data_IF_195840625645
#
_entry.id   IF_195840625645
#
_cell.length_a   1.000
_cell.length_b   1.000
_cell.length_c   1.000
_cell.angle_alpha   90.00
_cell.angle_beta   90.00
_cell.angle_gamma   90.00
#
_symmetry.space_group_name_H-M   'P 1'
#
loop_
_entity.id
_entity.type
_entity.pdbx_description
1 polymer ?
#
# COMPACT_ATOMS: atom_id res chain seq x y z
N UNK A 1 2.64 48.13 59.47
CA UNK A 1 1.46 47.23 58.50
C UNK A 1 2.20 46.70 57.46
N UNK A 2 2.61 47.42 56.88
CA UNK A 2 3.46 47.67 55.67
C UNK A 2 4.40 46.36 55.02
N UNK A 3 4.95 45.92 56.21
CA UNK A 3 6.11 44.62 55.82
C UNK A 3 5.65 42.99 55.56
N UNK A 4 4.08 43.52 56.19
CA UNK A 4 3.20 41.92 56.26
C UNK A 4 2.85 42.05 55.07
N UNK A 5 2.31 43.04 54.63
CA UNK A 5 1.51 43.22 53.14
C UNK A 5 2.19 42.52 52.32
N UNK A 6 3.70 43.59 51.78
CA UNK A 6 4.52 43.20 51.06
C UNK A 6 5.31 41.62 50.93
N UNK A 7 5.25 40.75 52.22
CA UNK A 7 5.55 39.49 52.41
C UNK A 7 4.57 38.33 51.30
N UNK A 8 3.04 38.97 51.82
CA UNK A 8 1.85 38.37 51.41
C UNK A 8 1.72 38.19 50.33
N UNK A 9 2.03 39.42 49.40
CA UNK A 9 1.80 39.62 47.93
C UNK A 9 3.31 39.31 47.39
N UNK A 10 4.19 38.88 48.08
CA UNK A 10 5.43 37.80 47.77
C UNK A 10 4.98 36.49 47.77
N UNK A 11 3.87 35.56 48.75
CA UNK A 11 4.07 34.88 48.71
C UNK A 11 2.90 34.02 47.33
N UNK A 12 1.97 35.21 47.34
CA UNK A 12 0.90 35.03 46.18
C UNK A 12 1.50 35.19 45.26
N UNK A 13 2.79 35.92 44.99
CA UNK A 13 3.41 35.47 43.59
C UNK A 13 4.04 33.53 43.39
N UNK A 14 4.51 33.91 44.62
CA UNK A 14 5.56 32.17 44.55
C UNK A 14 4.29 31.28 44.58
N UNK A 15 3.20 31.18 45.35
CA UNK A 15 2.23 29.90 45.17
C UNK A 15 1.73 30.60 43.10
N UNK A 16 1.45 31.10 42.73
CA UNK A 16 1.03 31.62 41.45
C UNK A 16 1.81 31.29 40.53
N UNK A 17 2.98 31.53 40.87
CA UNK A 17 4.51 30.61 39.87
C UNK A 17 4.17 29.06 39.84
N UNK A 18 3.93 28.72 40.99
CA UNK A 18 4.60 27.29 41.45
C UNK A 18 3.37 26.43 40.39
N UNK A 19 1.74 26.91 40.59
CA UNK A 19 0.59 26.68 39.93
C UNK A 19 1.14 26.89 38.51
N UNK A 20 1.76 27.62 38.34
CA UNK A 20 2.02 28.07 36.85
C UNK A 20 3.34 26.71 36.18
N UNK A 21 3.93 26.69 36.89
CA UNK A 21 5.13 25.83 36.55
C UNK A 21 4.54 24.19 36.58
N UNK A 22 3.53 23.94 37.09
CA UNK A 22 2.81 22.98 37.94
C UNK A 22 1.87 22.03 36.17
N UNK A 23 1.19 23.15 35.60
CA UNK A 23 0.56 22.90 34.58
C UNK A 23 1.39 23.13 33.11
N UNK A 24 2.38 23.89 33.25
CA UNK A 24 3.22 23.79 32.14
C UNK A 24 3.52 22.50 32.21
N UNK A 25 4.86 22.01 33.41
CA UNK A 25 4.99 20.65 33.06
C UNK A 25 4.21 19.64 32.78
N UNK A 26 2.50 19.57 33.10
CA UNK A 26 1.88 18.66 33.22
C UNK A 26 1.43 18.64 31.15
N UNK A 27 1.30 20.02 31.02
CA UNK A 27 1.41 19.99 29.80
C UNK A 27 2.39 19.87 28.76
N UNK A 28 3.54 19.99 28.77
CA UNK A 28 4.47 19.36 28.33
C UNK A 28 4.87 17.98 28.11
N UNK A 29 4.57 17.32 29.67
CA UNK A 29 4.42 15.51 29.77
C UNK A 29 3.27 15.46 28.37
N UNK A 30 2.53 15.84 28.42
CA UNK A 30 1.15 15.65 27.48
C UNK A 30 1.70 15.51 26.46
N UNK A 31 2.21 16.51 25.97
CA UNK A 31 2.23 16.97 24.64
C UNK A 31 3.93 15.70 23.65
N UNK A 32 4.41 15.43 25.02
CA UNK A 32 5.45 14.41 24.67
C UNK A 32 4.92 13.28 24.13
N UNK A 33 3.67 12.95 25.15
CA UNK A 33 2.97 12.06 25.15
C UNK A 33 2.13 11.67 23.31
N UNK A 34 1.68 12.86 23.83
CA UNK A 34 1.05 12.84 21.75
C UNK A 34 1.53 13.04 20.56
N UNK A 35 3.16 13.06 20.74
CA UNK A 35 4.14 13.11 19.96
C UNK A 35 4.49 12.03 19.65
N UNK A 36 4.78 11.20 20.19
CA UNK A 36 5.43 9.71 20.37
C UNK A 36 4.21 9.17 19.93
N UNK A 37 2.82 9.10 20.35
CA UNK A 37 1.39 8.75 19.73
C UNK A 37 1.62 8.89 18.14
N UNK A 38 2.30 10.16 17.82
CA UNK A 38 1.75 10.65 16.70
C UNK A 38 3.05 10.07 15.46
N UNK A 39 4.28 10.17 16.15
CA UNK A 39 5.28 9.20 15.06
C UNK A 39 5.28 7.83 15.55
N UNK A 40 4.35 7.67 16.38
CA UNK A 40 4.12 5.91 15.97
C UNK A 40 2.93 5.64 14.92
N UNK A 41 1.95 6.12 14.77
CA UNK A 41 1.12 6.46 13.55
C UNK A 41 1.57 6.48 13.02
N UNK A 42 2.68 7.80 12.35
CA UNK A 42 3.26 7.67 10.85
C UNK A 42 3.99 6.31 10.52
N UNK A 43 4.76 5.77 11.51
CA UNK A 43 5.91 4.52 11.13
C UNK A 43 4.62 3.54 10.89
N UNK A 44 3.46 3.36 11.46
CA UNK A 44 2.59 2.83 10.89
C UNK A 44 2.28 2.68 9.55
N UNK A 45 1.43 3.74 9.08
CA UNK A 45 0.81 4.71 8.34
C UNK A 45 2.17 4.30 6.56
N UNK A 46 3.42 4.27 7.03
CA UNK A 46 4.19 4.00 6.39
C UNK A 46 4.76 2.61 5.72
N UNK A 47 4.49 1.81 7.28
CA UNK A 47 4.48 0.63 7.09
C UNK A 47 3.49 -0.37 5.93
N UNK A 48 2.39 0.40 6.08
CA UNK A 48 0.87 -0.11 5.91
C UNK A 48 1.05 0.28 4.06
N UNK A 49 2.01 1.29 3.77
CA UNK A 49 2.18 1.81 2.16
C UNK A 49 2.99 1.12 1.63
N UNK A 50 3.92 0.88 2.43
CA UNK A 50 5.17 -0.22 1.70
C UNK A 50 4.03 -1.18 1.58
N UNK A 51 3.98 -2.55 2.34
CA UNK A 51 3.24 -3.18 2.35
C UNK A 51 2.23 -3.01 0.98
N UNK A 52 1.08 -2.52 1.17
CA UNK A 52 0.40 -2.02 -0.17
C UNK A 52 1.10 -2.07 -1.49
N UNK A 53 2.28 -0.72 -1.14
CA UNK A 53 2.79 -1.56 -2.71
C UNK A 53 3.94 -1.92 -3.34
N UNK A 54 3.89 -3.21 -2.25
CA UNK A 54 4.41 -4.64 -2.24
C UNK A 54 3.93 -6.10 -2.58
N UNK A 55 1.79 -5.93 -2.00
CA UNK A 55 1.36 -6.96 -2.19
C UNK A 55 1.20 -6.06 -3.97
N UNK A 56 0.82 -4.70 -4.18
CA UNK A 56 0.28 -4.76 -5.86
C UNK A 56 1.35 -5.02 -6.50
N UNK A 57 2.93 -4.87 -6.75
CA UNK A 57 4.09 -5.24 -7.32
C UNK A 57 3.96 -7.06 -7.20
N UNK A 58 3.73 -7.51 -6.54
CA UNK A 58 3.28 -9.10 -6.43
C UNK A 58 2.11 -9.60 -7.33
N UNK A 59 1.25 -8.86 -7.35
CA UNK A 59 -0.28 -9.19 -7.82
C UNK A 59 -0.13 -8.92 -9.49
N UNK A 60 1.09 -7.80 -9.51
CA UNK A 60 0.98 -7.37 -11.35
C UNK A 60 2.36 -8.48 -11.61
N UNK A 61 2.92 -8.87 -10.96
CA UNK A 61 3.85 -9.64 -11.20
C UNK A 61 3.21 -10.96 -11.55
N UNK A 62 2.46 -11.59 -10.85
CA UNK A 62 1.57 -12.83 -11.27
C UNK A 62 0.81 -12.84 -12.36
N UNK A 63 0.02 -11.26 -12.46
CA UNK A 63 -1.13 -11.17 -13.41
C UNK A 63 -0.44 -10.90 -15.03
N UNK A 64 1.40 -10.39 -14.99
CA UNK A 64 2.05 -10.04 -16.39
C UNK A 64 2.24 -11.08 -16.96
N UNK A 65 1.79 -12.28 -16.64
CA UNK A 65 1.81 -13.84 -17.39
C UNK A 65 0.38 -13.82 -18.08
N UNK A 66 -0.72 -13.45 -17.49
CA UNK A 66 -2.10 -13.93 -18.03
C UNK A 66 -2.60 -12.72 -18.95
N UNK A 67 -3.47 -13.82 -19.92
CA UNK A 67 -3.96 -12.78 -21.08
C UNK A 67 -5.41 -12.82 -20.57
N UNK A 68 -5.70 -11.54 -21.18
CA UNK A 68 -7.23 -11.37 -20.91
C UNK A 68 -7.60 -11.41 -22.42
N UNK A 69 -9.10 -12.44 -22.38
CA UNK A 69 -9.49 -12.03 -23.82
C UNK A 69 -10.52 -11.18 -23.76
N UNK A 70 -10.77 -10.09 -24.45
CA UNK A 70 -11.77 -9.51 -24.25
C UNK A 70 -12.42 -8.97 -25.76
N UNK A 71 -14.37 -9.01 -25.67
CA UNK A 71 -14.53 -8.69 -26.96
C UNK A 71 -15.10 -10.22 -27.62
N UNK A 72 -14.53 -11.45 -27.25
CA UNK A 72 -15.16 -12.79 -27.49
C UNK A 72 -17.01 -12.85 -27.23
N UNK A 73 -17.43 -13.35 -27.88
CA UNK A 73 -19.03 -13.39 -27.78
C UNK A 73 -19.18 -14.98 -26.82
N UNK A 74 -19.68 -14.91 -26.02
CA UNK A 74 -19.96 -16.37 -25.17
C UNK A 74 -20.20 -17.32 -25.40
N UNK A 75 -19.61 -18.31 -24.91
CA UNK A 75 -19.24 -19.52 -25.46
C UNK A 75 -18.24 -20.04 -26.68
N UNK A 76 -17.93 -19.26 -27.39
CA UNK A 76 -17.11 -19.32 -28.73
C UNK A 76 -16.08 -20.37 -28.58
N UNK A 77 -15.24 -20.63 -27.05
CA UNK A 77 -14.72 -21.45 -26.67
C UNK A 77 -15.20 -23.48 -26.51
N UNK A 78 -16.65 -23.21 -26.31
CA UNK A 78 -17.49 -24.63 -26.48
C UNK A 78 -17.06 -24.65 -25.28
N UNK A 79 -17.16 -26.36 -24.87
CA UNK A 79 -16.82 -27.02 -23.91
C UNK A 79 -15.70 -26.85 -23.25
N UNK A 80 -14.35 -27.22 -24.26
CA UNK A 80 -12.96 -26.98 -24.30
C UNK A 80 -12.34 -25.69 -24.87
N UNK A 81 -12.03 -24.80 -23.92
CA UNK A 81 -10.93 -23.74 -23.49
C UNK A 81 -9.40 -23.93 -24.39
N UNK A 82 -9.04 -24.68 -24.08
CA UNK A 82 -7.69 -25.95 -24.51
C UNK A 82 -8.16 -25.33 -25.84
N UNK A 83 -8.99 -26.38 -26.59
CA UNK A 83 -8.90 -26.87 -27.77
C UNK A 83 -9.40 -25.68 -28.89
N UNK A 84 -10.11 -24.93 -27.85
CA UNK A 84 -10.20 -23.42 -28.25
C UNK A 84 -8.84 -22.44 -28.99
N UNK A 85 -7.89 -22.14 -27.82
CA UNK A 85 -6.85 -21.50 -27.82
C UNK A 85 -5.84 -22.25 -29.14
N UNK A 86 -6.05 -23.67 -29.38
CA UNK A 86 -4.73 -24.61 -30.40
C UNK A 86 -5.69 -24.20 -31.55
N UNK A 87 -6.73 -24.42 -31.75
CA UNK A 87 -7.11 -24.82 -33.05
C UNK A 87 -8.23 -23.37 -33.63
N UNK A 88 -8.53 -22.72 -32.86
CA UNK A 88 -9.58 -22.13 -33.41
C UNK A 88 -9.22 -20.32 -33.66
N UNK A 89 -8.36 -19.86 -31.84
CA UNK A 89 -8.33 -18.95 -31.90
C UNK A 89 -7.06 -18.38 -33.00
N UNK A 90 -6.12 -19.21 -33.43
CA UNK A 90 -5.48 -18.79 -34.47
C UNK A 90 -5.40 -18.53 -35.57
N UNK A 91 -6.83 -19.31 -36.01
CA UNK A 91 -7.65 -18.97 -37.49
C UNK A 91 -8.70 -17.26 -37.23
N UNK A 92 -8.96 -17.28 -35.91
CA UNK A 92 -9.77 -15.73 -35.86
C UNK A 92 -8.80 -14.64 -35.27
N UNK A 93 -7.44 -14.91 -35.00
CA UNK A 93 -6.56 -13.63 -34.65
C UNK A 93 -5.36 -13.83 -35.58
N UNK A 94 -5.28 -14.81 -36.05
CA UNK A 94 -3.65 -14.82 -36.91
C UNK A 94 -2.56 -15.07 -36.29
N UNK A 95 -2.46 -15.22 -34.96
CA UNK A 95 -1.80 -15.34 -34.05
C UNK A 95 -1.91 -16.80 -33.58
N UNK A 96 -0.39 -17.27 -33.72
CA UNK A 96 0.12 -18.85 -33.34
C UNK A 96 0.49 -19.23 -31.89
N UNK A 97 -0.24 -19.80 -30.81
CA UNK A 97 0.20 -20.02 -29.44
C UNK A 97 1.00 -21.22 -29.69
N UNK A 98 2.27 -20.78 -29.75
CA UNK A 98 3.43 -22.42 -29.40
C UNK A 98 3.17 -22.60 -28.13
N UNK A 99 2.78 -24.09 -27.72
CA UNK A 99 3.84 -24.58 -26.56
C UNK A 99 4.68 -24.39 -25.97
N UNK A 100 4.72 -23.56 -24.72
CA UNK A 100 6.19 -23.36 -24.12
C UNK A 100 6.74 -24.37 -24.40
N UNK A 101 8.03 -24.70 -24.65
CA UNK A 101 9.12 -25.58 -24.56
C UNK A 101 9.46 -26.18 -26.02
N UNK A 102 8.74 -25.42 -27.23
CA UNK A 102 8.51 -26.26 -28.37
C UNK A 102 10.13 -25.43 -29.12
N UNK A 103 11.12 -26.01 -29.86
CA UNK A 103 12.51 -25.00 -30.18
C UNK A 103 11.79 -24.25 -30.90
N UNK A 104 12.29 -23.00 -31.00
CA UNK A 104 12.05 -21.76 -31.79
C UNK A 104 12.48 -22.01 -33.26
N UNK A 105 12.65 -23.38 -33.98
CA UNK A 105 13.03 -23.68 -35.42
C UNK A 105 12.13 -24.65 -35.75
N UNK A 106 11.03 -24.89 -35.55
CA UNK A 106 10.25 -25.61 -36.32
C UNK A 106 9.07 -24.92 -37.00
N UNK A 107 9.44 -23.82 -37.86
CA UNK A 107 8.34 -22.96 -38.88
C UNK A 107 8.24 -23.60 -39.85
N UNK A 108 7.51 -24.94 -40.34
CA UNK A 108 7.82 -25.47 -41.26
C UNK A 108 7.96 -25.13 -42.92
N UNK A 109 9.28 -25.33 -43.13
CA UNK A 109 9.39 -25.11 -44.63
C UNK A 109 8.27 -25.94 -45.52
N UNK A 110 7.24 -24.99 -45.99
CA UNK A 110 6.06 -26.34 -46.89
C UNK A 110 7.64 -27.20 -48.35
N UNK A 111 7.50 -28.86 -47.39
CA UNK A 111 7.52 -29.39 -48.38
C UNK A 111 5.77 -29.64 -49.52
N UNK A 112 6.58 -29.33 -50.85
CA UNK A 112 5.24 -29.33 -52.04
C UNK A 112 4.85 -27.70 -52.09
#
# INVERSE_FOLDING_TARGET
MDTKISDLAVESRSIHTDIFQYKVAGMEHHLSLMEDKLNSRLNRDRELQYLQNKLTDLEDQNRRENIHFLGFPERVEGTNFKAFLINTFPTITGLTISPVGAPVGALDVPYV
#
